data_IF_208262711254
#
_entry.id   IF_208262711254
#
_cell.length_a   1.000
_cell.length_b   1.000
_cell.length_c   1.000
_cell.angle_alpha   90.00
_cell.angle_beta   90.00
_cell.angle_gamma   90.00
#
_symmetry.space_group_name_H-M   'P 1'
#
loop_
_entity.id
_entity.type
_entity.pdbx_description
1 polymer ?
#
# COMPACT_ATOMS: atom_id res chain seq x y z
N UNK A 1 -5.19 -7.82 -32.02
CA UNK A 1 -4.21 -7.91 -31.35
C UNK A 1 -3.67 -6.39 -31.52
N UNK A 2 -3.26 -5.95 -30.29
CA UNK A 2 -2.54 -4.56 -30.33
C UNK A 2 -0.93 -4.60 -30.66
N UNK A 3 -0.32 -3.79 -31.13
CA UNK A 3 1.09 -4.23 -31.90
C UNK A 3 2.14 -3.74 -30.28
N UNK A 4 3.06 -4.29 -30.28
CA UNK A 4 4.04 -4.03 -29.21
C UNK A 4 4.55 -2.63 -28.96
N UNK A 5 4.54 -2.06 -30.27
CA UNK A 5 4.87 -0.56 -29.67
C UNK A 5 3.98 0.31 -29.18
N UNK A 6 2.69 -0.32 -29.75
CA UNK A 6 1.64 0.73 -29.08
C UNK A 6 1.22 0.42 -27.62
N UNK A 7 1.59 -0.69 -27.45
CA UNK A 7 1.56 -1.43 -25.76
C UNK A 7 2.19 -0.36 -24.99
N UNK A 8 3.33 -0.45 -25.59
CA UNK A 8 4.61 0.74 -24.73
C UNK A 8 4.23 2.21 -24.61
N UNK A 9 4.00 2.72 -25.66
CA UNK A 9 3.05 3.82 -25.68
C UNK A 9 1.91 4.59 -24.63
N UNK A 10 1.34 3.32 -24.61
CA UNK A 10 0.05 3.41 -23.90
C UNK A 10 0.47 3.53 -22.00
N UNK A 11 1.80 2.34 -21.98
CA UNK A 11 2.00 2.57 -20.65
C UNK A 11 3.06 3.85 -20.47
N UNK A 12 3.76 4.22 -21.04
CA UNK A 12 4.19 5.59 -21.00
C UNK A 12 3.50 6.62 -20.46
N UNK A 13 2.41 6.34 -21.56
CA UNK A 13 1.75 7.99 -21.34
C UNK A 13 0.36 7.49 -19.87
N UNK A 14 0.05 6.72 -19.49
CA UNK A 14 -0.14 6.33 -18.32
C UNK A 14 0.99 6.64 -16.77
N UNK A 15 1.97 6.14 -17.47
CA UNK A 15 3.09 6.03 -16.26
C UNK A 15 3.56 7.74 -15.72
N UNK A 16 3.62 8.48 -16.52
CA UNK A 16 4.41 10.14 -16.46
C UNK A 16 3.22 10.42 -15.36
N UNK A 17 1.95 10.74 -15.20
CA UNK A 17 0.77 10.82 -15.21
C UNK A 17 0.81 10.60 -13.80
N UNK A 18 0.68 9.25 -13.63
CA UNK A 18 0.85 8.02 -11.96
C UNK A 18 1.90 8.52 -11.57
N UNK A 19 3.53 8.66 -11.78
CA UNK A 19 4.31 9.04 -11.13
C UNK A 19 4.48 10.44 -10.15
N UNK A 20 4.02 11.33 -11.46
CA UNK A 20 3.65 12.92 -11.08
C UNK A 20 2.45 12.74 -9.56
N UNK A 21 1.36 12.48 -9.77
CA UNK A 21 0.38 12.73 -8.97
C UNK A 21 0.95 11.96 -7.48
N UNK A 22 1.76 10.29 -7.62
CA UNK A 22 2.29 9.59 -6.53
C UNK A 22 3.46 10.76 -5.77
N UNK A 23 4.01 11.31 -6.56
CA UNK A 23 4.99 12.55 -6.25
C UNK A 23 4.71 13.27 -5.19
N UNK A 24 3.76 14.06 -6.24
CA UNK A 24 2.85 15.01 -5.70
C UNK A 24 2.36 14.80 -4.27
N UNK A 25 1.39 13.58 -3.67
CA UNK A 25 0.90 13.13 -2.63
C UNK A 25 1.77 12.56 -1.78
N UNK A 26 2.68 12.02 -2.10
CA UNK A 26 3.96 11.88 -1.44
C UNK A 26 4.81 13.12 -0.52
N UNK A 27 4.82 13.59 -1.41
CA UNK A 27 5.58 14.94 -0.72
C UNK A 27 4.33 15.65 -0.55
N UNK A 28 3.22 15.87 -0.49
CA UNK A 28 1.70 16.45 0.74
C UNK A 28 1.93 15.87 1.83
N UNK A 29 1.89 14.55 1.70
CA UNK A 29 2.00 13.58 3.08
C UNK A 29 3.32 13.44 3.78
N UNK A 30 4.28 14.04 3.40
CA UNK A 30 6.07 14.53 4.34
C UNK A 30 5.92 15.79 5.13
N UNK A 31 5.42 16.80 4.22
CA UNK A 31 5.23 17.87 4.76
C UNK A 31 4.11 18.51 5.30
N UNK A 32 2.83 18.12 5.53
CA UNK A 32 2.14 18.13 6.71
C UNK A 32 2.25 17.06 7.95
N UNK A 33 3.01 17.67 9.12
CA UNK A 33 3.54 16.97 10.04
C UNK A 33 1.86 16.56 10.60
N UNK A 34 0.86 17.18 10.77
CA UNK A 34 -0.26 16.57 11.35
C UNK A 34 -0.69 14.85 10.46
N UNK A 35 -0.39 15.28 9.26
CA UNK A 35 -1.19 13.95 8.52
C UNK A 35 -0.14 12.43 9.17
N UNK A 36 1.52 12.95 9.25
CA UNK A 36 2.40 11.73 9.43
C UNK A 36 2.09 11.32 11.30
N UNK A 37 1.02 12.09 11.77
CA UNK A 37 0.81 11.12 13.16
C UNK A 37 -0.46 9.99 13.36
N UNK A 38 -0.88 10.03 12.49
CA UNK A 38 -2.19 9.01 12.15
C UNK A 38 -1.97 7.58 11.89
N UNK A 39 -2.09 6.45 12.28
CA UNK A 39 -1.37 5.27 11.74
C UNK A 39 -1.92 4.98 10.68
N UNK A 40 -3.09 5.80 9.98
CA UNK A 40 -4.21 5.03 9.10
C UNK A 40 -3.19 5.75 7.73
N UNK A 41 -2.44 6.62 7.88
CA UNK A 41 -1.38 7.97 6.96
C UNK A 41 -0.06 7.05 6.83
N UNK A 42 0.02 6.30 7.59
CA UNK A 42 1.77 5.51 7.62
C UNK A 42 1.58 4.58 6.60
N UNK A 43 0.13 3.74 6.60
CA UNK A 43 -0.24 2.43 5.60
C UNK A 43 -0.52 3.23 4.46
N UNK A 44 -0.77 4.24 4.04
CA UNK A 44 -0.83 5.05 2.95
C UNK A 44 0.27 5.78 2.24
N UNK A 45 1.54 6.12 3.33
CA UNK A 45 3.00 6.50 3.22
C UNK A 45 3.62 5.55 2.53
N UNK A 46 3.22 4.40 3.22
CA UNK A 46 4.26 2.96 2.30
C UNK A 46 3.82 2.74 1.19
N UNK A 47 1.97 2.33 1.08
CA UNK A 47 1.53 2.20 -0.23
C UNK A 47 2.34 2.98 -1.57
N UNK A 48 1.83 4.36 -1.23
CA UNK A 48 2.59 5.26 -2.30
C UNK A 48 4.64 5.20 -2.72
N UNK A 49 4.54 4.70 -1.30
CA UNK A 49 6.38 4.27 -1.71
C UNK A 49 6.46 3.30 -2.53
N UNK A 50 5.95 2.22 -2.32
CA UNK A 50 5.43 0.79 -3.01
C UNK A 50 5.26 0.84 -4.51
N UNK A 51 4.29 1.70 -4.40
CA UNK A 51 3.83 2.14 -5.92
C UNK A 51 4.78 2.97 -6.82
N UNK A 52 5.78 4.05 -6.00
CA UNK A 52 6.51 4.27 -6.96
C UNK A 52 7.48 3.82 -7.63
N UNK A 53 8.40 3.16 -6.51
CA UNK A 53 9.15 1.61 -6.50
C UNK A 53 8.93 0.91 -7.76
N UNK A 54 7.49 0.48 -7.59
CA UNK A 54 6.80 -0.52 -8.78
C UNK A 54 7.00 0.76 -10.42
N UNK A 55 6.28 1.67 -9.76
CA UNK A 55 6.44 2.31 -11.41
C UNK A 55 8.06 2.42 -11.68
N UNK A 56 8.97 2.87 -11.15
CA UNK A 56 10.16 3.23 -11.46
C UNK A 56 11.06 1.87 -11.61
N UNK A 57 10.54 0.82 -11.65
CA UNK A 57 11.87 -0.16 -11.66
C UNK A 57 10.66 -1.10 -12.85
N UNK A 58 9.58 -2.25 -12.25
CA UNK A 58 9.09 -2.96 -12.69
C UNK A 58 8.13 -2.39 -14.44
N UNK A 59 7.63 -1.30 -14.06
CA UNK A 59 6.90 -0.68 -15.72
C UNK A 59 8.03 -0.09 -16.78
N UNK A 60 9.00 0.36 -16.01
CA UNK A 60 10.11 0.77 -17.10
C UNK A 60 10.69 -0.26 -17.43
N UNK A 61 11.42 -1.33 -16.90
CA UNK A 61 11.62 -2.64 -17.63
C UNK A 61 10.94 -3.21 -18.56
N UNK A 62 9.09 -3.26 -18.26
CA UNK A 62 8.38 -3.69 -19.64
C UNK A 62 8.24 -2.84 -20.12
N UNK A 63 8.33 -1.55 -20.17
CA UNK A 63 8.61 -0.62 -21.38
C UNK A 63 9.83 -0.54 -22.56
N UNK A 64 10.68 -1.12 -21.47
CA UNK A 64 12.04 -1.41 -22.21
C UNK A 64 11.52 -2.33 -23.22
N UNK A 65 11.53 -3.19 -22.52
CA UNK A 65 10.72 -5.22 -23.27
C UNK A 65 10.02 -5.01 -24.39
N UNK A 66 9.11 -4.03 -24.29
CA UNK A 66 8.24 -3.57 -25.35
C UNK A 66 8.88 -2.88 -26.72
N UNK A 67 9.93 -2.15 -26.23
CA UNK A 67 10.23 -1.35 -27.43
C UNK A 67 11.75 -2.06 -27.84
N UNK A 68 12.21 -3.10 -27.17
CA UNK A 68 13.21 -3.56 -27.83
C UNK A 68 13.50 -5.26 -28.20
N UNK A 69 12.55 -5.81 -27.98
CA UNK A 69 12.03 -7.06 -28.08
C UNK A 69 12.96 -7.86 -26.81
N UNK A 70 14.01 -7.51 -26.27
CA UNK A 70 14.77 -7.57 -25.37
C UNK A 70 15.05 -7.39 -23.71
N UNK A 71 15.32 -8.14 -22.93
CA UNK A 71 15.03 -7.91 -21.72
C UNK A 71 16.71 -6.69 -21.40
N UNK A 72 16.55 -5.60 -20.27
CA UNK A 72 17.50 -4.79 -19.93
C UNK A 72 19.11 -5.32 -19.52
N UNK A 73 19.11 -6.46 -19.12
CA UNK A 73 20.22 -6.95 -19.07
C UNK A 73 19.95 -8.71 -18.85
N UNK A 74 20.82 -9.53 -19.55
CA UNK A 74 20.63 -10.85 -19.50
C UNK A 74 21.23 -11.47 -18.36
N UNK A 75 21.55 -10.93 -17.86
CA UNK A 75 22.19 -11.22 -16.43
C UNK A 75 21.53 -11.76 -15.39
N UNK A 76 22.04 -13.37 -14.73
CA UNK A 76 21.17 -14.02 -14.09
C UNK A 76 20.94 -13.03 -12.53
N UNK A 77 21.47 -12.45 -12.25
CA UNK A 77 21.42 -11.35 -11.26
C UNK A 77 20.53 -10.37 -11.27
N UNK A 78 20.18 -10.24 -12.76
CA UNK A 78 19.14 -9.27 -12.83
C UNK A 78 17.97 -9.90 -13.56
N UNK A 79 17.52 -11.26 -13.74
CA UNK A 79 16.61 -12.08 -13.79
C UNK A 79 15.74 -12.34 -12.93
N UNK A 80 17.01 -13.25 -11.47
CA UNK A 80 16.69 -13.22 -10.68
C UNK A 80 15.68 -12.09 -9.88
N UNK A 81 16.54 -10.69 -10.02
CA UNK A 81 16.31 -10.00 -8.85
C UNK A 81 14.63 -9.07 -9.70
N UNK A 82 14.26 -9.25 -10.89
CA UNK A 82 13.56 -9.01 -11.44
C UNK A 82 11.75 -10.06 -11.47
N UNK A 83 12.30 -11.20 -11.33
CA UNK A 83 11.42 -12.40 -10.77
C UNK A 83 11.04 -12.54 -9.11
N UNK A 84 11.78 -11.68 -8.35
CA UNK A 84 11.49 -11.55 -7.33
C UNK A 84 10.67 -9.91 -7.12
N UNK A 85 10.81 -9.14 -7.14
CA UNK A 85 10.69 -7.28 -7.13
C UNK A 85 9.25 -7.51 -7.31
N UNK A 86 8.75 -7.78 -8.77
CA UNK A 86 7.53 -7.28 -8.86
C UNK A 86 6.35 -8.36 -8.15
N UNK A 87 6.82 -9.40 -7.93
CA UNK A 87 5.78 -10.16 -7.18
C UNK A 87 5.71 -9.83 -6.04
N UNK A 88 6.89 -9.81 -5.43
CA UNK A 88 6.86 -9.37 -3.83
C UNK A 88 6.24 -7.70 -4.09
N UNK A 89 6.38 -7.04 -4.05
CA UNK A 89 5.93 -5.33 -4.29
C UNK A 89 4.32 -5.87 -4.48
N UNK A 90 3.60 -6.25 -4.98
CA UNK A 90 2.33 -6.87 -5.13
C UNK A 90 1.88 -7.25 -4.33
N UNK A 91 2.32 -8.10 -3.62
CA UNK A 91 2.06 -8.70 -2.66
C UNK A 91 1.95 -7.97 -1.19
N UNK A 92 3.43 -7.17 -1.21
CA UNK A 92 3.20 -6.26 -0.27
C UNK A 92 1.89 -4.86 -0.10
N UNK A 93 1.76 -4.58 -1.56
CA UNK A 93 0.46 -3.77 -1.52
C UNK A 93 -0.62 -4.35 -1.43
N UNK A 94 -1.08 -5.28 -2.00
CA UNK A 94 -2.29 -5.43 -1.83
C UNK A 94 -2.33 -6.15 0.03
N UNK A 95 -1.59 -6.66 0.76
CA UNK A 95 -1.14 -6.80 2.33
C UNK A 95 -1.69 -5.49 2.96
N UNK A 96 -0.71 -4.54 2.72
CA UNK A 96 -1.27 -2.92 3.17
C UNK A 96 -2.35 -2.39 2.69
N UNK A 97 -3.00 -2.84 1.45
CA UNK A 97 -4.54 -2.46 0.70
C UNK A 97 -5.35 -3.14 2.02
N UNK A 98 -5.51 -4.39 2.01
CA UNK A 98 -6.14 -5.31 3.08
C UNK A 98 -6.03 -4.79 4.42
N UNK A 99 -4.98 -4.56 4.83
CA UNK A 99 -4.58 -4.00 6.19
C UNK A 99 -5.30 -2.73 6.51
N UNK A 100 -5.58 -1.49 5.74
CA UNK A 100 -5.62 -0.20 5.84
C UNK A 100 -7.32 -0.08 5.52
N UNK A 101 -7.97 -1.86 4.89
CA UNK A 101 -9.16 -1.61 4.62
C UNK A 101 -9.94 -2.36 5.85
N UNK A 102 -9.17 -3.03 6.65
CA UNK A 102 -9.47 -3.71 8.16
C UNK A 102 -9.34 -2.20 8.87
N UNK A 103 -8.66 -1.50 8.80
CA UNK A 103 -8.48 -0.09 10.26
C UNK A 103 -9.55 0.39 9.79
N UNK A 104 -10.23 0.60 8.51
CA UNK A 104 -11.00 1.44 8.15
C UNK A 104 -12.04 1.21 8.50
N UNK A 105 -12.46 -0.33 8.52
CA UNK A 105 -14.00 -1.44 8.68
C UNK A 105 -13.89 -1.36 10.32
N UNK A 106 -12.89 -1.33 11.23
CA UNK A 106 -13.22 -1.26 12.40
C UNK A 106 -12.98 -0.28 13.30
N UNK A 107 -12.85 1.28 12.39
CA UNK A 107 -13.04 2.68 12.82
C UNK A 107 -14.52 2.86 12.73
N UNK A 108 -15.09 2.49 11.50
CA UNK A 108 -16.41 2.19 11.25
C UNK A 108 -17.65 2.17 11.79
N UNK A 109 -17.04 0.91 12.19
CA UNK A 109 -18.02 -0.24 13.32
C UNK A 109 -18.04 0.36 14.85
N UNK A 110 -16.69 0.70 15.55
CA UNK A 110 -16.67 1.24 16.89
C UNK A 110 -17.20 2.39 16.77
N UNK A 111 -18.04 3.47 15.84
CA UNK A 111 -18.30 4.28 15.74
C UNK A 111 -20.07 4.25 15.54
N UNK A 112 -20.23 3.17 14.74
CA UNK A 112 -21.98 3.05 15.03
C UNK A 112 -22.23 2.65 16.08
N UNK A 113 -21.68 1.40 16.96
CA UNK A 113 -21.72 1.02 18.26
C UNK A 113 -21.78 2.14 18.97
N UNK A 114 -21.20 3.20 19.02
CA UNK A 114 -20.81 3.97 19.58
C UNK A 114 -22.04 5.16 19.90
N UNK A 115 -22.60 5.20 18.48
CA UNK A 115 -23.98 6.09 18.94
C UNK A 115 -24.83 5.43 19.28
N UNK A 116 -25.06 4.08 18.68
CA UNK A 116 -26.28 3.42 19.49
C UNK A 116 -26.48 2.88 20.59
N UNK A 117 -25.43 3.15 21.57
CA UNK A 117 -24.94 2.94 22.89
C UNK A 117 -24.67 4.33 23.39
N UNK A 118 -25.22 5.37 22.95
CA UNK A 118 -25.53 6.55 23.78
C UNK A 118 -24.33 6.76 24.92
N UNK A 119 -23.01 6.19 24.64
CA UNK A 119 -22.18 5.90 25.59
C UNK A 119 -20.52 6.26 24.76
N UNK A 120 -19.88 7.56 25.39
CA UNK A 120 -18.71 7.91 25.03
C UNK A 120 -17.56 7.17 25.55
N UNK A 121 -17.23 6.15 24.77
CA UNK A 121 -16.61 5.14 25.18
C UNK A 121 -15.00 6.14 24.31
N UNK A 122 -13.87 6.84 24.58
CA UNK A 122 -12.95 6.71 24.83
C UNK A 122 -11.89 5.29 24.25
N UNK A 123 -11.63 5.09 23.32
CA UNK A 123 -10.72 3.94 23.10
C UNK A 123 -9.06 4.77 22.85
N UNK A 124 -8.67 4.62 24.02
CA UNK A 124 -6.57 4.89 23.65
C UNK A 124 -6.88 3.77 22.86
N UNK A 125 -6.61 4.21 21.59
CA UNK A 125 -5.89 3.17 20.23
C UNK A 125 -4.45 4.18 20.09
N UNK A 126 -4.05 4.62 21.06
CA UNK A 126 -2.99 5.55 20.97
C UNK A 126 -1.89 5.27 21.94
N UNK A 127 -0.83 5.02 21.52
CA UNK A 127 0.62 4.53 22.28
C UNK A 127 0.80 3.21 22.45
N UNK A 128 0.97 2.33 21.79
CA UNK A 128 2.81 1.10 21.59
C UNK A 128 2.75 0.92 20.64
N UNK A 129 4.31 1.07 19.78
CA UNK A 129 4.33 0.65 18.77
C UNK A 129 5.01 -0.73 18.83
N UNK A 130 4.31 -2.07 19.27
CA UNK A 130 4.72 -3.51 18.46
C UNK A 130 3.75 -3.90 17.96
N UNK A 131 4.03 -4.06 16.44
CA UNK A 131 3.45 -4.96 15.85
C UNK A 131 2.63 -6.35 16.86
N UNK A 132 3.68 -6.74 17.03
CA UNK A 132 3.43 -8.27 17.91
C UNK A 132 2.50 -8.55 19.30
N UNK A 133 2.07 -6.88 19.45
CA UNK A 133 1.37 -7.20 20.84
C UNK A 133 -0.13 -6.48 20.10
N UNK A 134 -0.90 -6.34 19.30
CA UNK A 134 -1.63 -5.80 18.35
C UNK A 134 -2.45 -7.31 18.75
N UNK A 135 -1.89 -8.23 18.14
CA UNK A 135 -2.87 -9.30 17.48
C UNK A 135 -3.07 -9.98 18.47
N UNK A 136 -2.16 -10.37 20.21
CA UNK A 136 -2.96 -10.20 21.19
C UNK A 136 -3.84 -9.90 22.03
N UNK A 137 -3.96 -8.89 21.44
CA UNK A 137 -4.99 -7.61 22.06
C UNK A 137 -6.36 -7.88 21.53
N UNK A 138 -6.22 -7.91 19.97
CA UNK A 138 -7.57 -8.55 19.34
C UNK A 138 -8.15 -9.77 19.54
N UNK A 139 -7.19 -10.50 19.36
CA UNK A 139 -7.64 -12.04 20.38
C UNK A 139 -8.34 -12.07 21.57
N UNK A 140 -7.74 -10.89 22.75
CA UNK A 140 -8.60 -10.85 23.80
C UNK A 140 -10.05 -10.10 23.90
N UNK A 141 -9.99 -9.05 23.15
CA UNK A 141 -11.31 -8.54 22.68
C UNK A 141 -12.78 -9.72 21.81
N UNK A 142 -11.87 -9.93 21.41
CA UNK A 142 -12.86 -10.83 19.84
C UNK A 142 -13.10 -12.15 21.31
N UNK A 143 -12.46 -12.74 22.14
CA UNK A 143 -12.60 -13.83 22.96
C UNK A 143 -13.60 -13.60 24.31
N UNK A 144 -14.20 -12.11 24.22
CA UNK A 144 -14.84 -11.57 25.66
C UNK A 144 -16.37 -11.00 25.01
N UNK A 145 -16.27 -10.95 23.36
CA UNK A 145 -17.70 -10.71 23.12
C UNK A 145 -18.50 -12.32 22.51
N UNK A 146 -17.30 -13.44 22.75
CA UNK A 146 -18.39 -14.66 22.49
C UNK A 146 -18.40 -15.49 24.08
N UNK A 147 -18.42 -14.85 24.99
CA UNK A 147 -18.71 -15.54 26.44
C UNK A 147 -19.96 -14.71 27.54
N UNK A 148 -20.63 -14.12 26.52
CA UNK A 148 -21.95 -13.41 26.97
C UNK A 148 -23.40 -14.21 26.10
#
# INVERSE_FOLDING_TARGET
>A
MLSWYTRAWLMLVLLIPSVLVTIFDLYHFLRFSSLRKALNNHVIILLLICALIESLTDIIWHIYFYFNTSVMSFTYQFCKTWAVVGPSMYVAAFTLMAWASIERHILIFSLIILVNKGQTFLVPLCTTGNMHTLASRILFCYSIDYTM
#
